data_IF_183628137694
#
_entry.id   IF_183628137694
#
_cell.length_a   1.000
_cell.length_b   1.000
_cell.length_c   1.000
_cell.angle_alpha   90.00
_cell.angle_beta   90.00
_cell.angle_gamma   90.00
#
_symmetry.space_group_name_H-M   'P 1'
#
loop_
_entity.id
_entity.type
_entity.pdbx_description
1 polymer ?
#
# COMPACT_ATOMS: atom_id res chain seq x y z
N UNK A 1 -9.75 -9.30 0.43
CA UNK A 1 -8.40 -9.11 1.67
C UNK A 1 -8.21 -10.40 1.74
N UNK A 2 -8.11 -11.51 2.13
CA UNK A 2 -7.22 -12.55 2.84
C UNK A 2 -6.27 -12.91 1.29
N UNK A 3 -6.99 -13.19 0.04
CA UNK A 3 -6.12 -13.60 -1.04
C UNK A 3 -5.14 -12.86 -1.57
N UNK A 4 -5.35 -11.49 -1.23
CA UNK A 4 -4.51 -10.49 -1.06
C UNK A 4 -3.21 -10.31 -0.19
N UNK A 5 -3.14 -10.79 1.18
CA UNK A 5 -2.71 -11.15 2.26
C UNK A 5 -1.84 -12.46 2.12
N UNK A 6 -2.34 -13.06 1.70
CA UNK A 6 -1.65 -14.62 1.14
C UNK A 6 -0.81 -14.67 0.36
N UNK A 7 -0.84 -13.98 -0.93
CA UNK A 7 0.21 -13.66 -2.35
C UNK A 7 0.96 -12.80 -1.80
N UNK A 8 1.04 -11.54 -0.92
CA UNK A 8 1.92 -11.06 -0.40
C UNK A 8 3.16 -11.58 0.44
N UNK A 9 2.42 -12.81 1.19
CA UNK A 9 3.23 -13.65 1.97
C UNK A 9 3.93 -14.68 0.90
N UNK A 10 2.94 -14.72 0.33
CA UNK A 10 4.16 -15.64 -0.91
C UNK A 10 5.18 -14.66 -1.72
N UNK A 11 5.03 -13.80 -1.75
CA UNK A 11 5.58 -12.92 -2.61
C UNK A 11 7.20 -12.40 -1.42
N UNK A 12 6.95 -11.75 -0.11
CA UNK A 12 7.68 -12.08 1.00
C UNK A 12 8.72 -13.15 1.07
N UNK A 13 8.08 -14.35 1.35
CA UNK A 13 9.22 -15.30 1.40
C UNK A 13 9.88 -15.87 -0.26
N UNK A 14 8.98 -15.24 -1.24
CA UNK A 14 10.10 -15.53 -2.81
C UNK A 14 11.18 -14.80 -2.68
N UNK A 15 10.91 -13.64 -2.49
CA UNK A 15 12.17 -12.05 -2.23
C UNK A 15 12.58 -12.61 -1.18
N UNK A 16 12.93 -13.06 -0.31
CA UNK A 16 14.26 -13.54 0.92
C UNK A 16 14.52 -11.72 1.14
N UNK A 17 13.73 -10.77 1.12
CA UNK A 17 14.11 -9.77 1.63
C UNK A 17 12.92 -8.68 2.26
N UNK A 18 12.38 -8.48 3.33
CA UNK A 18 11.58 -7.61 4.19
C UNK A 18 11.78 -7.48 5.57
N UNK A 19 10.74 -6.32 5.78
CA UNK A 19 11.36 -5.89 7.50
C UNK A 19 10.43 -6.18 8.29
N UNK A 20 10.36 -6.03 9.63
CA UNK A 20 9.56 -6.40 10.74
C UNK A 20 8.01 -5.59 10.71
N UNK A 21 8.38 -4.61 9.84
CA UNK A 21 7.89 -3.39 9.72
C UNK A 21 6.48 -3.71 9.19
N UNK A 22 6.97 -4.72 7.90
CA UNK A 22 6.35 -5.52 6.65
C UNK A 22 5.38 -6.45 7.21
N UNK A 23 5.91 -7.12 7.95
CA UNK A 23 5.11 -8.42 8.70
C UNK A 23 4.22 -7.66 10.37
N UNK A 24 4.16 -7.17 10.51
CA UNK A 24 3.56 -6.14 12.17
C UNK A 24 2.49 -5.27 11.28
N UNK A 25 2.23 -4.98 10.41
CA UNK A 25 0.93 -4.26 9.32
C UNK A 25 0.36 -5.81 9.20
N UNK A 26 0.55 -6.66 8.64
CA UNK A 26 -0.01 -7.75 8.11
C UNK A 26 -0.74 -8.48 9.32
N UNK A 27 0.17 -8.99 10.74
CA UNK A 27 -0.27 -9.77 11.80
C UNK A 27 -1.89 -8.69 12.43
N UNK A 28 -1.02 -7.33 12.57
CA UNK A 28 -2.45 -6.14 12.93
C UNK A 28 -4.05 -6.47 12.21
N UNK A 29 -3.66 -6.75 10.73
CA UNK A 29 -4.69 -7.00 9.75
C UNK A 29 -5.42 -8.33 10.13
N UNK A 30 -4.75 -9.45 10.04
CA UNK A 30 -5.06 -10.68 10.64
C UNK A 30 -5.93 -10.38 11.98
N UNK A 31 -5.35 -9.86 12.52
CA UNK A 31 -6.02 -9.96 13.95
C UNK A 31 -7.40 -9.17 14.28
N UNK A 32 -7.52 -8.06 13.30
CA UNK A 32 -8.71 -7.24 13.33
C UNK A 32 -9.99 -8.62 12.66
N UNK A 33 -9.10 -9.14 11.31
CA UNK A 33 -10.12 -9.96 10.79
C UNK A 33 -10.52 -11.31 11.63
N UNK A 34 -10.08 -11.55 12.20
CA UNK A 34 -9.95 -12.66 13.46
C UNK A 34 -11.21 -12.37 14.23
N UNK A 35 -11.22 -10.99 15.06
CA UNK A 35 -12.19 -9.88 16.04
C UNK A 35 -13.58 -9.96 14.53
N UNK A 36 -13.20 -9.71 13.86
CA UNK A 36 -14.64 -9.64 12.54
C UNK A 36 -15.25 -10.84 12.88
N UNK A 37 -14.42 -12.03 12.38
CA UNK A 37 -14.88 -13.44 12.09
C UNK A 37 -15.91 -13.62 13.54
N UNK A 38 -14.94 -13.40 14.85
CA UNK A 38 -15.76 -13.60 15.87
C UNK A 38 -17.13 -12.99 16.40
N UNK A 39 -17.22 -11.52 15.82
CA UNK A 39 -18.54 -10.47 16.03
C UNK A 39 -19.48 -11.32 15.12
N UNK A 40 -19.31 -11.57 13.74
CA UNK A 40 -20.03 -12.02 12.76
C UNK A 40 -20.45 -13.82 12.89
N UNK A 41 -20.40 -14.34 14.37
CA UNK A 41 -20.46 -15.59 14.66
C UNK A 41 -22.00 -15.84 14.71
N UNK A 42 -23.19 -14.75 14.97
CA UNK A 42 -24.07 -14.74 15.59
C UNK A 42 -24.68 -14.87 14.15
N UNK A 43 -24.35 -13.73 12.94
CA UNK A 43 -25.78 -13.51 12.15
C UNK A 43 -24.47 -13.95 10.56
N UNK A 44 -23.62 -14.86 10.28
CA UNK A 44 -22.80 -15.09 9.09
C UNK A 44 -23.31 -16.77 8.98
N UNK A 45 -23.29 -17.46 8.21
CA UNK A 45 -23.54 -18.79 7.69
C UNK A 45 -22.16 -19.41 8.52
N UNK A 46 -22.55 -20.91 8.86
CA UNK A 46 -21.44 -21.34 9.52
C UNK A 46 -20.01 -22.09 8.57
N UNK A 47 -20.75 -22.22 7.37
CA UNK A 47 -20.04 -22.55 6.23
C UNK A 47 -18.43 -20.97 5.63
N UNK A 48 -19.36 -20.15 5.47
CA UNK A 48 -18.63 -19.02 5.40
C UNK A 48 -17.52 -18.77 6.63
N UNK A 49 -18.29 -18.93 7.82
CA UNK A 49 -17.23 -18.70 8.95
C UNK A 49 -15.83 -19.81 8.99
N UNK A 50 -16.63 -20.95 8.29
CA UNK A 50 -15.59 -21.88 8.29
C UNK A 50 -14.19 -21.37 7.46
N UNK A 51 -15.39 -21.09 6.30
CA UNK A 51 -14.20 -20.90 4.77
C UNK A 51 -13.15 -19.85 4.84
N UNK A 52 -13.78 -18.74 5.64
CA UNK A 52 -12.89 -17.23 6.30
C UNK A 52 -11.90 -17.58 7.53
N UNK A 53 -12.09 -18.99 8.40
CA UNK A 53 -11.23 -19.26 9.40
C UNK A 53 -10.10 -19.54 8.74
N UNK A 54 -10.26 -20.73 7.73
CA UNK A 54 -9.17 -21.81 7.01
C UNK A 54 -8.08 -20.58 6.12
N UNK A 55 -9.14 -19.64 5.42
CA UNK A 55 -8.02 -18.41 4.98
C UNK A 55 -7.29 -18.07 5.52
N UNK A 56 -7.63 -17.06 7.06
CA UNK A 56 -7.25 -17.06 8.16
C UNK A 56 -5.37 -17.32 8.51
N UNK A 57 -6.12 -18.90 9.17
CA UNK A 57 -4.97 -19.95 9.32
C UNK A 57 -3.93 -20.27 8.32
N UNK A 58 -4.19 -19.81 7.34
CA UNK A 58 -3.32 -20.63 6.22
C UNK A 58 -2.28 -18.66 6.35
N UNK A 59 -2.95 -17.75 6.34
CA UNK A 59 -2.01 -16.61 6.61
C UNK A 59 -1.38 -16.47 7.64
N UNK A 60 -1.78 -16.64 8.15
CA UNK A 60 -0.99 -17.19 9.87
C UNK A 60 0.04 -17.70 9.92
N UNK A 61 0.02 -19.02 9.51
CA UNK A 61 1.02 -20.18 9.19
C UNK A 61 2.26 -19.68 8.32
N UNK A 62 1.79 -18.76 7.65
CA UNK A 62 2.60 -17.92 6.50
C UNK A 62 3.62 -16.92 6.67
N UNK A 63 2.80 -15.98 7.36
CA UNK A 63 3.20 -15.20 8.63
C UNK A 63 4.05 -15.30 9.14
N UNK A 64 3.99 -16.51 10.27
CA UNK A 64 4.74 -17.27 11.28
C UNK A 64 6.11 -18.13 11.09
N UNK A 65 6.33 -18.50 9.54
CA UNK A 65 7.24 -18.95 8.80
C UNK A 65 8.17 -17.83 8.74
N UNK A 66 7.82 -16.32 8.22
CA UNK A 66 8.26 -15.24 7.83
C UNK A 66 8.31 -14.65 9.08
N UNK A 67 8.16 -14.59 9.68
CA UNK A 67 9.09 -13.96 11.34
C UNK A 67 9.85 -15.09 12.05
N UNK A 68 9.41 -16.47 11.94
CA UNK A 68 10.99 -17.21 12.50
C UNK A 68 12.27 -16.90 11.32
N UNK A 69 12.00 -16.80 10.64
CA UNK A 69 13.43 -16.70 9.44
C UNK A 69 13.82 -15.42 10.10
N UNK A 70 13.07 -14.21 10.50
CA UNK A 70 13.67 -12.75 10.85
C UNK A 70 14.18 -12.92 12.31
N UNK A 71 13.61 -14.01 13.15
CA UNK A 71 14.39 -14.26 14.19
C UNK A 71 15.55 -14.70 14.81
N UNK A 72 16.41 -15.15 13.48
CA UNK A 72 17.28 -15.30 13.22
C UNK A 72 18.41 -13.96 13.20
N UNK A 73 17.70 -12.92 13.03
CA UNK A 73 19.10 -11.80 13.20
C UNK A 73 18.66 -11.38 14.21
N UNK A 74 20.28 -10.65 14.63
CA UNK A 74 19.93 -10.09 16.02
C UNK A 74 19.55 -8.84 16.17
N UNK A 75 19.26 -8.06 17.41
CA UNK A 75 18.48 -6.51 17.57
C UNK A 75 19.62 -5.98 17.05
N UNK A 76 21.08 -5.69 16.93
CA UNK A 76 22.15 -5.52 16.39
C UNK A 76 22.39 -5.00 14.90
N UNK A 77 21.68 -6.13 13.99
CA UNK A 77 21.57 -6.14 12.76
C UNK A 77 20.59 -5.34 11.88
N UNK A 78 19.44 -5.38 12.62
CA UNK A 78 18.00 -5.13 12.25
C UNK A 78 17.96 -3.82 11.73
N UNK A 79 18.57 -2.49 12.31
CA UNK A 79 18.37 -1.90 11.55
C UNK A 79 19.63 -1.37 10.53
N UNK A 80 20.63 -2.60 9.72
CA UNK A 80 21.14 -2.72 8.87
C UNK A 80 20.35 -3.20 7.88
N UNK A 81 19.88 -4.22 8.05
CA UNK A 81 18.62 -4.99 7.83
C UNK A 81 17.71 -4.15 7.12
N UNK A 82 17.60 -3.44 7.78
CA UNK A 82 16.50 -2.52 7.21
C UNK A 82 16.52 -1.42 6.23
N UNK A 83 17.71 -1.11 6.19
CA UNK A 83 18.19 0.12 5.56
C UNK A 83 18.46 -0.70 4.20
N UNK A 84 19.33 -1.80 3.98
CA UNK A 84 19.70 -2.46 2.84
C UNK A 84 18.24 -3.19 2.06
N UNK A 85 17.46 -3.75 2.88
CA UNK A 85 15.69 -3.58 2.19
C UNK A 85 15.55 -2.40 1.48
N UNK A 86 15.46 -1.41 2.31
CA UNK A 86 15.35 -0.24 1.75
C UNK A 86 16.02 0.44 0.36
N UNK A 87 16.92 0.12 0.59
CA UNK A 87 17.88 0.53 -0.53
C UNK A 87 17.88 -0.65 -1.91
N UNK A 88 17.40 -1.67 -1.59
CA UNK A 88 16.99 -2.50 -2.53
C UNK A 88 15.66 -2.02 -2.95
N UNK A 89 14.37 -2.22 -2.71
CA UNK A 89 13.47 -1.56 -2.98
C UNK A 89 13.18 -0.39 -3.51
N UNK A 90 14.33 0.70 -3.25
CA UNK A 90 14.55 2.07 -3.90
C UNK A 90 15.27 2.23 -5.20
N UNK A 91 16.13 1.03 -5.28
CA UNK A 91 17.07 0.84 -6.62
C UNK A 91 16.35 0.27 -7.67
N UNK A 92 15.25 -0.48 -6.98
CA UNK A 92 14.47 -0.92 -8.16
C UNK A 92 13.39 -0.17 -8.43
N UNK A 93 12.98 0.75 -7.56
CA UNK A 93 11.93 1.78 -7.77
C UNK A 93 12.74 2.97 -9.12
N UNK A 94 13.86 3.23 -8.87
CA UNK A 94 14.56 3.81 -10.21
C UNK A 94 14.73 3.36 -11.03
N UNK A 95 14.67 2.26 -10.84
CA UNK A 95 14.83 1.77 -12.23
C UNK A 95 13.63 1.30 -13.10
N UNK A 96 12.56 2.11 -12.42
CA UNK A 96 10.91 1.90 -13.02
C UNK A 96 10.48 3.13 -13.51
N UNK A 97 11.64 4.06 -13.65
CA UNK A 97 10.72 5.63 -13.33
C UNK A 97 11.26 5.95 -14.94
N UNK A 98 10.12 6.71 -15.38
CA UNK A 98 10.19 7.12 -16.81
C UNK A 98 10.95 7.97 -17.10
N UNK A 99 12.07 8.43 -16.68
CA UNK A 99 13.46 9.36 -16.45
C UNK A 99 14.22 8.38 -15.52
N UNK A 100 15.37 7.61 -15.67
CA UNK A 100 16.09 7.23 -15.04
C UNK A 100 17.23 7.95 -14.71
N UNK A 101 17.55 7.79 -13.29
CA UNK A 101 18.70 8.43 -12.37
C UNK A 101 19.24 8.02 -11.91
N UNK A 102 20.73 7.82 -13.18
CA UNK A 102 22.34 7.29 -12.42
C UNK A 102 22.74 8.01 -10.87
N UNK A 103 22.23 9.10 -11.08
CA UNK A 103 22.39 9.69 -9.76
C UNK A 103 22.10 9.50 -8.40
N UNK A 104 20.95 8.95 -8.51
CA UNK A 104 20.07 8.56 -7.05
C UNK A 104 20.35 7.13 -7.16
N UNK A 105 20.87 6.43 -7.82
CA UNK A 105 21.26 4.79 -7.78
C UNK A 105 22.96 4.95 -7.11
N UNK A 106 23.49 6.05 -7.39
CA UNK A 106 24.60 6.08 -7.03
C UNK A 106 24.59 6.82 -5.77
N UNK A 107 23.37 7.67 -5.15
CA UNK A 107 24.03 7.54 -3.68
C UNK A 107 23.30 6.74 -2.79
N UNK A 108 22.53 5.61 -3.74
CA UNK A 108 22.44 4.01 -2.38
C UNK A 108 23.83 3.46 -2.92
N UNK A 109 24.65 4.04 -3.49
CA UNK A 109 26.02 3.03 -3.47
C UNK A 109 26.99 3.60 -2.07
N UNK A 110 26.70 4.82 -2.43
CA UNK A 110 27.13 5.51 -1.36
C UNK A 110 26.70 5.06 0.32
N UNK A 111 25.64 5.46 0.53
CA UNK A 111 24.77 4.21 1.76
C UNK A 111 25.86 2.89 1.25
N UNK A 112 25.55 2.06 0.66
CA UNK A 112 26.48 0.23 0.63
C UNK A 112 27.57 0.56 1.25
N UNK A 113 28.25 1.47 0.33
CA UNK A 113 29.87 1.71 0.78
C UNK A 113 29.98 1.80 2.09
N UNK A 114 29.07 3.02 2.95
CA UNK A 114 28.88 3.45 4.27
C UNK A 114 29.09 2.27 5.52
N UNK A 115 27.70 1.52 4.89
CA UNK A 115 27.59 0.05 5.66
C UNK A 115 28.86 -1.01 5.63
N UNK A 116 29.69 -0.66 4.06
CA UNK A 116 30.64 -1.63 4.23
C UNK A 116 32.03 -1.56 4.84
N UNK A 117 31.72 0.15 4.94
CA UNK A 117 33.11 0.73 5.88
C UNK A 117 32.74 0.08 7.03
N UNK A 118 31.70 -0.09 7.93
CA UNK A 118 31.80 0.11 9.11
C UNK A 118 31.73 -1.38 9.65
N UNK A 119 32.12 -2.41 8.54
CA UNK A 119 32.61 -3.73 8.83
C UNK A 119 34.47 -4.05 9.47
N UNK A 120 34.32 -4.73 10.14
CA UNK A 120 35.73 -5.31 10.53
C UNK A 120 36.25 -6.31 9.90
N UNK A 121 37.16 -6.27 8.98
CA UNK A 121 37.79 -7.92 8.56
C UNK A 121 36.56 -8.65 7.75
N UNK A 122 35.67 -7.86 7.24
CA UNK A 122 34.31 -8.46 6.41
C UNK A 122 33.19 -9.02 7.52
N UNK A 123 33.57 -8.91 8.57
CA UNK A 123 31.84 -8.71 9.22
C UNK A 123 31.50 -7.79 10.66
N UNK A 124 29.89 -7.52 10.32
CA UNK A 124 29.42 -6.83 11.53
C UNK A 124 30.05 -7.25 12.71
N UNK A 125 30.55 -5.61 13.68
CA UNK A 125 30.80 -6.46 15.02
C UNK A 125 30.11 -5.50 15.60
N UNK A 126 29.41 -6.11 17.17
CA UNK A 126 28.78 -5.48 17.80
C UNK A 126 29.52 -4.61 18.76
N UNK A 127 28.69 -3.87 19.72
CA UNK A 127 29.42 -3.50 20.70
C UNK A 127 30.40 -3.34 21.83
N UNK A 128 30.78 -5.09 22.17
CA UNK A 128 31.33 -6.08 22.20
C UNK A 128 32.35 -6.21 21.63
N UNK A 129 32.56 -5.91 20.68
CA UNK A 129 33.80 -6.99 19.46
C UNK A 129 33.04 -8.55 19.16
N UNK A 130 31.92 -8.65 19.62
CA UNK A 130 31.53 -10.06 18.96
C UNK A 130 30.51 -9.98 17.63
N UNK A 131 30.65 -11.25 16.92
CA UNK A 131 29.96 -11.09 15.98
C UNK A 131 28.53 -11.50 15.94
N UNK A 132 27.51 -10.82 15.32
CA UNK A 132 25.94 -10.87 15.74
C UNK A 132 25.86 -11.89 15.02
N UNK A 133 24.30 -12.33 15.74
CA UNK A 133 24.09 -13.91 15.03
C UNK A 133 23.28 -13.22 13.85
N UNK A 134 22.98 -14.00 12.82
CA UNK A 134 22.41 -13.60 11.59
C UNK A 134 23.03 -12.93 10.29
N UNK A 135 24.37 -12.77 11.11
CA UNK A 135 25.12 -11.34 9.86
C UNK A 135 25.45 -12.30 9.03
N UNK A 136 25.16 -13.46 8.22
CA UNK A 136 25.07 -14.03 6.76
C UNK A 136 24.20 -13.62 5.74
N UNK A 137 22.66 -13.36 6.55
CA UNK A 137 21.86 -13.55 6.25
C UNK A 137 21.67 -11.93 5.57
N UNK A 138 22.55 -10.66 6.31
CA UNK A 138 22.93 -9.21 6.17
C UNK A 138 23.43 -9.32 5.22
N UNK A 139 24.84 -9.93 4.66
CA UNK A 139 26.19 -10.08 4.02
C UNK A 139 25.58 -10.29 2.97
N UNK A 140 24.54 -11.11 3.04
CA UNK A 140 24.09 -11.93 1.21
C UNK A 140 22.79 -10.47 1.07
N UNK A 141 22.28 -10.16 1.97
CA UNK A 141 21.50 -8.70 1.02
C UNK A 141 22.18 -7.46 0.45
N UNK A 142 23.63 -7.11 1.17
CA UNK A 142 24.65 -6.39 0.91
C UNK A 142 24.93 -6.57 -0.22
N UNK A 143 25.10 -7.70 -0.40
CA UNK A 143 26.01 -8.37 -1.97
C UNK A 143 24.51 -8.08 -3.03
N UNK A 144 23.73 -9.06 -2.57
CA UNK A 144 22.27 -8.04 -3.56
C UNK A 144 21.80 -6.64 -3.90
N UNK A 145 22.27 -6.38 -2.78
CA UNK A 145 22.25 -4.39 -3.11
C UNK A 145 23.37 -4.46 -4.07
N UNK A 146 24.36 -4.76 -4.08
CA UNK A 146 25.69 -4.16 -4.88
C UNK A 146 25.36 -4.44 -6.29
N UNK A 147 25.22 -5.67 -6.28
CA UNK A 147 24.90 -6.53 -7.96
C UNK A 147 23.74 -5.72 -8.29
N UNK A 148 22.62 -5.80 -7.64
CA UNK A 148 21.25 -4.98 -8.13
C UNK A 148 21.62 -3.88 -8.47
N UNK A 149 22.58 -2.35 -8.16
CA UNK A 149 22.87 -1.28 -8.33
C UNK A 149 23.34 -1.29 -9.71
N UNK A 150 24.38 -1.93 -9.56
CA UNK A 150 25.66 -2.21 -10.90
C UNK A 150 24.51 -2.64 -12.40
N UNK A 151 23.45 -3.42 -12.39
CA UNK A 151 22.60 -4.06 -13.06
C UNK A 151 21.80 -3.23 -13.65
N UNK A 152 21.01 -2.21 -13.18
CA UNK A 152 20.03 -1.19 -12.87
C UNK A 152 21.22 0.09 -13.38
N UNK A 153 22.43 0.12 -13.02
CA UNK A 153 23.02 1.87 -13.71
C UNK A 153 23.42 1.24 -15.05
N UNK A 154 23.90 -0.42 -15.50
CA UNK A 154 23.99 -0.85 -17.14
C UNK A 154 22.88 -0.67 -17.99
N UNK A 155 22.07 -0.92 -17.10
CA UNK A 155 20.37 -0.74 -18.23
C UNK A 155 19.72 0.02 -18.03
N UNK A 156 20.14 1.14 -17.82
CA UNK A 156 19.84 2.16 -17.34
C UNK A 156 17.57 2.41 -17.12
N UNK A 157 17.21 1.33 -16.60
CA UNK A 157 15.97 1.42 -16.68
C UNK A 157 15.54 0.94 -17.66
N UNK A 158 16.65 0.01 -19.23
CA UNK A 158 15.79 -0.42 -20.39
C UNK A 158 15.36 -2.18 -20.10
N UNK A 159 14.15 -2.58 -20.37
CA UNK A 159 13.77 -3.07 -20.34
C UNK A 159 14.22 -4.61 -21.50
N UNK A 160 14.44 -5.54 -21.91
CA UNK A 160 14.73 -6.48 -22.66
C UNK A 160 13.59 -6.41 -23.45
N UNK A 161 13.84 -6.08 -24.85
CA UNK A 161 12.17 -5.49 -25.57
C UNK A 161 11.12 -7.07 -26.02
N UNK A 162 11.67 -8.08 -25.15
CA UNK A 162 11.27 -10.04 -25.41
C UNK A 162 10.13 -9.98 -24.34
N UNK A 163 10.45 -8.67 -23.06
CA UNK A 163 9.30 -8.63 -21.98
C UNK A 163 8.96 -7.57 -21.64
N UNK A 164 8.81 -6.56 -22.49
CA UNK A 164 8.29 -5.15 -22.62
C UNK A 164 6.81 -4.83 -22.60
N UNK A 165 5.94 -6.12 -22.84
CA UNK A 165 4.78 -6.11 -22.93
C UNK A 165 4.09 -6.40 -21.70
N UNK A 166 4.94 -7.73 -20.88
CA UNK A 166 4.07 -8.02 -19.39
C UNK A 166 5.23 -6.25 -18.26
N UNK A 167 5.55 -5.84 -18.88
CA UNK A 167 6.80 -4.52 -18.18
C UNK A 167 5.75 -3.34 -18.20
N UNK A 168 5.50 -3.12 -19.40
CA UNK A 168 3.93 -1.93 -19.33
C UNK A 168 3.05 -2.33 -19.17
N UNK A 169 2.16 -3.38 -18.94
CA UNK A 169 1.11 -3.35 -18.47
C UNK A 169 1.33 -3.35 -16.96
N UNK A 170 2.34 -3.76 -15.79
CA UNK A 170 2.95 -4.11 -14.69
C UNK A 170 2.96 -2.31 -14.14
N UNK A 171 3.87 -1.59 -15.07
CA UNK A 171 3.93 -0.51 -14.82
C UNK A 171 2.78 0.76 -15.04
N UNK A 172 2.07 -0.23 -15.90
CA UNK A 172 0.44 0.80 -16.00
C UNK A 172 -0.14 0.42 -14.64
N UNK A 173 -0.33 -0.77 -14.13
CA UNK A 173 -1.13 -0.98 -13.03
C UNK A 173 -0.40 0.00 -11.64
N UNK A 174 0.68 -0.67 -11.71
CA UNK A 174 1.65 0.19 -10.62
C UNK A 174 1.00 1.76 -10.56
N UNK A 175 1.23 2.54 -11.97
CA UNK A 175 1.33 3.73 -11.50
C UNK A 175 -0.56 4.34 -11.33
N UNK A 176 -1.49 3.41 -11.69
CA UNK A 176 -2.88 3.14 -11.55
C UNK A 176 -3.05 3.32 -10.06
N UNK A 177 -2.52 2.31 -9.39
CA UNK A 177 -2.22 2.01 -7.68
C UNK A 177 -1.73 3.29 -7.54
N UNK A 178 -0.62 3.61 -7.34
CA UNK A 178 -0.25 5.18 -6.90
C UNK A 178 -1.18 5.86 -6.95
N UNK A 179 -1.34 6.42 -8.22
CA UNK A 179 -2.70 7.76 -8.19
C UNK A 179 -3.74 7.29 -7.28
N UNK A 180 -3.92 5.59 -7.37
CA UNK A 180 -4.98 5.64 -6.36
C UNK A 180 -4.80 5.79 -4.67
N UNK A 181 -3.89 5.68 -4.35
CA UNK A 181 -2.89 6.20 -3.22
C UNK A 181 -2.91 7.24 -2.81
N UNK A 182 -2.36 7.82 -3.90
CA UNK A 182 -2.55 9.71 -3.98
C UNK A 182 -3.62 10.22 -3.31
N UNK A 183 -4.42 9.82 -4.04
CA UNK A 183 -5.72 10.94 -4.90
C UNK A 183 -6.97 10.55 -4.10
N UNK A 184 -7.48 9.12 -3.77
CA UNK A 184 -8.87 8.66 -3.69
C UNK A 184 -8.70 7.30 -3.08
N UNK A 185 -8.07 7.11 -1.76
CA UNK A 185 -8.42 6.33 -0.37
C UNK A 185 -9.77 6.09 -0.37
N UNK A 186 -10.70 6.96 -0.11
CA UNK A 186 -11.56 6.86 0.65
C UNK A 186 -12.93 6.37 -0.11
N UNK A 187 -12.73 6.85 -1.99
CA UNK A 187 -14.06 6.46 -2.50
C UNK A 187 -13.95 4.75 -3.00
N UNK A 188 -12.99 4.34 -2.79
CA UNK A 188 -12.63 3.35 -3.30
C UNK A 188 -13.57 1.73 -3.04
N UNK A 189 -14.27 1.11 -4.00
CA UNK A 189 -14.59 -0.01 -3.51
C UNK A 189 -13.35 -1.19 -3.43
N UNK A 190 -13.98 -1.92 -2.69
CA UNK A 190 -13.07 -3.18 -2.74
C UNK A 190 -13.36 -4.15 -4.29
N UNK A 191 -14.51 -3.79 -4.80
CA UNK A 191 -14.69 -4.48 -6.25
C UNK A 191 -13.64 -3.51 -7.24
N UNK A 192 -13.19 -2.48 -6.85
CA UNK A 192 -12.64 -1.59 -7.94
C UNK A 192 -11.00 -2.59 -7.76
N UNK A 193 -10.77 -2.74 -6.90
CA UNK A 193 -9.28 -3.26 -6.51
C UNK A 193 -9.28 -4.84 -7.05
N UNK A 194 -10.77 -5.52 -6.97
CA UNK A 194 -10.38 -6.82 -7.44
C UNK A 194 -10.23 -6.73 -8.85
N UNK A 195 -10.63 -5.71 -10.11
CA UNK A 195 -9.88 -5.85 -10.95
C UNK A 195 -8.63 -5.42 -11.25
N UNK A 196 -7.86 -5.01 -10.32
CA UNK A 196 -6.04 -4.74 -10.80
C UNK A 196 -5.49 -6.36 -10.16
N UNK A 197 -6.31 -6.58 -9.08
CA UNK A 197 -5.62 -8.32 -8.16
C UNK A 197 -5.73 -9.16 -9.30
N UNK A 198 -7.13 -9.40 -10.21
CA UNK A 198 -7.17 -10.15 -11.20
C UNK A 198 -6.24 -10.34 -12.37
N UNK A 199 -5.83 -8.83 -13.04
CA UNK A 199 -5.16 -7.94 -14.19
C UNK A 199 -3.45 -8.61 -13.37
N UNK A 200 -3.22 -8.61 -12.13
CA UNK A 200 -1.58 -8.68 -11.77
C UNK A 200 -1.91 -10.86 -11.26
N UNK A 201 -2.51 -11.27 -10.99
CA UNK A 201 -2.89 -12.62 -10.70
C UNK A 201 -2.51 -13.33 -11.91
N UNK A 202 -3.22 -12.97 -13.30
CA UNK A 202 -2.91 -13.38 -14.67
C UNK A 202 -1.96 -13.18 -15.38
N UNK A 203 -0.73 -12.25 -14.97
CA UNK A 203 0.58 -11.84 -15.06
C UNK A 203 1.20 -12.88 -13.90
N UNK A 204 1.36 -12.79 -12.60
CA UNK A 204 1.85 -13.60 -11.86
C UNK A 204 1.86 -14.92 -12.11
N UNK A 205 0.67 -15.62 -12.52
CA UNK A 205 0.43 -17.01 -12.71
C UNK A 205 0.53 -17.31 -14.16
N UNK A 206 1.60 -16.49 -15.36
CA UNK A 206 1.64 -16.69 -16.78
C UNK A 206 3.37 -17.09 -16.23
N UNK A 207 3.64 -17.21 -15.09
CA UNK A 207 5.36 -17.84 -14.87
C UNK A 207 5.49 -19.30 -15.03
N UNK A 208 6.46 -19.89 -15.37
CA UNK A 208 7.09 -20.83 -15.51
C UNK A 208 7.96 -21.55 -14.18
N UNK A 209 7.92 -22.02 -13.27
CA UNK A 209 8.92 -22.60 -12.27
C UNK A 209 9.65 -21.04 -11.77
N UNK A 210 8.98 -19.94 -11.53
CA UNK A 210 9.26 -18.76 -11.06
C UNK A 210 9.86 -17.64 -12.12
N UNK A 211 9.80 -18.60 -13.41
CA UNK A 211 10.41 -17.43 -14.46
C UNK A 211 9.62 -17.28 -15.28
N UNK A 212 9.61 -15.56 -15.69
CA UNK A 212 8.94 -14.95 -16.85
C UNK A 212 9.72 -15.95 -17.89
N UNK A 213 8.97 -16.31 -19.27
CA UNK A 213 9.34 -16.84 -20.58
C UNK A 213 9.05 -16.01 -21.57
N UNK A 214 10.08 -16.13 -22.54
CA UNK A 214 9.87 -14.93 -24.19
C UNK A 214 9.30 -16.02 -24.94
N UNK A 215 8.23 -15.52 -25.98
CA UNK A 215 7.98 -16.32 -27.27
C UNK A 215 8.33 -17.66 -27.10
N UNK A 216 9.69 -17.28 -27.16
CA UNK A 216 10.64 -19.39 -27.99
C UNK A 216 10.78 -19.91 -26.31
N UNK A 217 10.07 -19.67 -25.02
CA UNK A 217 10.23 -20.47 -23.67
C UNK A 217 11.14 -20.39 -23.12
N UNK A 218 12.18 -19.15 -23.63
CA UNK A 218 13.62 -18.87 -22.87
C UNK A 218 12.92 -17.96 -21.69
N UNK A 219 13.59 -17.95 -20.34
CA UNK A 219 13.42 -16.93 -19.47
C UNK A 219 14.03 -15.90 -19.42
N UNK A 220 13.62 -14.92 -18.46
CA UNK A 220 13.91 -13.52 -18.81
C UNK A 220 15.53 -13.87 -18.38
N UNK A 221 16.09 -12.71 -18.61
CA UNK A 221 17.20 -12.62 -17.77
C UNK A 221 16.93 -11.82 -16.33
N UNK A 222 17.99 -11.80 -15.53
CA UNK A 222 18.18 -11.72 -14.31
C UNK A 222 17.23 -9.90 -14.08
N UNK A 223 17.64 -8.98 -14.85
CA UNK A 223 17.13 -7.74 -14.99
C UNK A 223 15.63 -7.54 -15.20
N UNK A 224 14.96 -8.22 -16.55
CA UNK A 224 13.95 -8.15 -16.66
C UNK A 224 13.16 -8.80 -15.29
N UNK A 225 13.80 -10.36 -14.80
CA UNK A 225 12.51 -10.96 -13.92
C UNK A 225 12.94 -10.63 -12.80
N UNK A 226 13.83 -9.40 -12.28
CA UNK A 226 13.86 -9.14 -11.05
C UNK A 226 12.90 -7.80 -10.77
N UNK A 227 12.70 -6.85 -12.42
CA UNK A 227 12.26 -5.54 -12.94
C UNK A 227 10.15 -6.37 -12.85
N UNK A 228 10.51 -6.88 -13.30
CA UNK A 228 8.84 -7.71 -13.61
C UNK A 228 8.44 -8.35 -12.18
N UNK A 229 9.13 -8.54 -11.18
CA UNK A 229 8.89 -8.91 -10.03
C UNK A 229 8.86 -7.70 -8.96
N UNK A 230 9.06 -6.80 -8.85
CA UNK A 230 9.33 -5.46 -8.25
C UNK A 230 7.91 -5.31 -8.84
N UNK A 231 7.45 -4.65 -10.25
CA UNK A 231 6.47 -4.13 -10.63
C UNK A 231 5.13 -5.13 -9.70
N UNK A 232 5.31 -5.96 -9.65
CA UNK A 232 4.05 -7.09 -9.10
C UNK A 232 4.08 -6.90 -7.53
N UNK A 233 5.47 -7.18 -7.17
CA UNK A 233 5.67 -6.97 -5.37
C UNK A 233 4.81 -5.54 -5.34
N UNK A 234 4.96 -4.64 -5.45
CA UNK A 234 4.90 -3.20 -5.66
C UNK A 234 3.22 -2.97 -5.75
N UNK A 235 2.35 -3.55 -6.60
CA UNK A 235 1.29 -3.64 -7.07
C UNK A 235 0.57 -4.14 -5.56
N UNK A 236 0.74 -5.57 -5.74
CA UNK A 236 0.00 -5.60 -4.10
C UNK A 236 0.33 -5.38 -2.76
N UNK A 237 1.45 -4.50 -2.78
CA UNK A 237 1.74 -4.16 -1.67
C UNK A 237 0.85 -2.58 -1.46
N UNK A 238 0.54 -1.56 -2.66
CA UNK A 238 0.03 -0.71 -2.88
C UNK A 238 -1.81 -0.62 -2.36
N UNK A 239 -2.05 -2.46 -3.68
CA UNK A 239 -3.47 -2.59 -3.33
C UNK A 239 -3.49 -3.40 -1.51
N UNK A 240 -2.75 -3.70 -0.98
CA UNK A 240 -2.98 -4.18 0.18
C UNK A 240 -2.98 -3.04 1.07
N UNK A 241 -2.06 -1.95 1.49
CA UNK A 241 -2.70 -0.20 1.35
C UNK A 241 -3.35 0.10 1.09
N UNK A 242 -4.13 -0.19 0.26
CA UNK A 242 -5.79 0.13 -0.53
C UNK A 242 -6.68 -0.36 0.65
N UNK A 243 -6.69 -1.86 0.57
CA UNK A 243 -7.43 -2.41 1.12
C UNK A 243 -7.63 -1.79 2.99
N UNK A 244 -6.35 -1.49 3.01
CA UNK A 244 -6.52 -1.48 4.81
C UNK A 244 -6.91 0.00 5.07
N UNK A 245 -6.59 0.76 3.95
CA UNK A 245 -7.20 2.84 4.61
C UNK A 245 -8.70 2.20 3.82
N UNK A 246 -8.83 1.70 2.74
CA UNK A 246 -10.59 1.77 3.16
C UNK A 246 -11.30 1.26 4.11
N UNK A 247 -12.00 2.03 4.52
CA UNK A 247 -13.31 1.60 5.36
C UNK A 247 -14.25 0.99 4.31
N UNK A 248 -14.68 -0.31 4.32
CA UNK A 248 -15.54 -0.57 3.29
C UNK A 248 -16.66 0.77 3.76
N UNK A 249 -17.10 1.52 2.81
CA UNK A 249 -18.69 2.13 3.17
C UNK A 249 -19.81 0.89 2.73
N UNK A 250 -20.56 -0.20 3.31
CA UNK A 250 -21.39 -0.67 2.68
C UNK A 250 -22.30 -0.22 1.82
N UNK A 251 -23.00 -0.69 0.71
CA UNK A 251 -23.75 -0.51 -0.22
C UNK A 251 -24.73 0.43 0.15
N UNK A 252 -25.66 0.02 1.10
CA UNK A 252 -26.65 0.61 1.46
C UNK A 252 -26.58 2.24 2.15
N UNK A 253 -24.94 2.59 2.37
CA UNK A 253 -24.48 4.21 2.83
C UNK A 253 -23.54 5.24 1.53
N UNK A 254 -23.51 3.83 0.14
CA UNK A 254 -23.11 4.73 -1.01
C UNK A 254 -23.76 5.98 -1.75
N UNK A 255 -24.78 5.65 -1.50
CA UNK A 255 -25.41 6.93 -1.34
C UNK A 255 -25.33 8.43 -1.05
N UNK A 256 -25.18 8.30 0.18
CA UNK A 256 -24.86 9.39 0.96
C UNK A 256 -23.40 9.93 1.33
N UNK A 257 -22.87 8.30 1.03
CA UNK A 257 -21.00 9.05 1.10
C UNK A 257 -20.29 9.39 -0.60
N UNK A 258 -21.46 9.43 -1.51
CA UNK A 258 -21.55 10.13 -2.73
C UNK A 258 -21.55 11.38 -2.52
N UNK A 259 -22.59 11.93 -2.10
CA UNK A 259 -23.08 12.91 -2.51
C UNK A 259 -22.05 13.83 -1.43
N UNK A 260 -21.70 13.43 -0.02
CA UNK A 260 -20.43 14.02 0.81
C UNK A 260 -19.43 14.09 -0.46
N UNK A 261 -18.89 13.57 -0.80
CA UNK A 261 -17.58 13.40 -1.18
C UNK A 261 -17.80 14.83 -2.61
N UNK A 262 -18.77 14.56 -3.27
CA UNK A 262 -19.35 15.40 -4.21
C UNK A 262 -18.97 16.97 -3.48
N UNK A 263 -19.89 17.00 -2.47
CA UNK A 263 -19.87 18.27 -1.95
C UNK A 263 -18.63 18.37 -1.41
N UNK A 264 -18.10 17.90 -0.42
CA UNK A 264 -16.42 17.83 -0.54
C UNK A 264 -15.96 18.76 -1.69
N UNK A 265 -15.61 18.14 -2.76
CA UNK A 265 -14.82 18.57 -4.02
C UNK A 265 -14.94 20.03 -4.37
N UNK A 266 -16.10 20.33 -4.20
CA UNK A 266 -17.17 21.93 -5.17
C UNK A 266 -16.32 22.84 -3.58
N UNK A 267 -16.55 22.29 -2.58
CA UNK A 267 -15.92 23.21 -1.54
C UNK A 267 -14.18 23.52 -1.48
N UNK A 268 -14.01 22.28 -1.61
CA UNK A 268 -12.55 22.61 -2.01
C UNK A 268 -12.00 23.69 -3.74
N UNK A 269 -13.16 22.79 -4.23
CA UNK A 269 -12.68 23.64 -5.32
C UNK A 269 -13.06 25.38 -5.55
N UNK A 270 -14.13 26.00 -4.75
CA UNK A 270 -14.41 26.86 -3.92
C UNK A 270 -13.77 27.75 -3.11
N UNK A 271 -12.72 26.55 -2.54
CA UNK A 271 -12.11 27.52 -1.42
C UNK A 271 -10.48 27.93 -2.58
N UNK A 272 -9.93 27.08 -3.33
CA UNK A 272 -8.78 27.00 -4.19
C UNK A 272 -9.12 28.16 -5.28
N UNK A 273 -10.74 28.35 -5.26
CA UNK A 273 -11.03 29.90 -6.47
C UNK A 273 -11.39 30.70 -5.63
N UNK A 274 -10.16 31.12 -4.25
CA UNK A 274 -10.63 32.36 -3.91
C UNK A 274 -11.38 32.48 -2.71
N UNK A 275 -12.33 31.80 -2.82
CA UNK A 275 -13.59 31.32 -1.21
C UNK A 275 -14.84 32.37 -2.17
N UNK A 276 -15.24 32.67 -1.06
CA UNK A 276 -17.34 33.19 -1.81
C UNK A 276 -16.80 35.19 -1.42
N UNK A 277 -17.97 35.61 -2.18
CA UNK A 277 -17.63 36.68 -1.95
C UNK A 277 -18.86 37.09 -0.74
N UNK A 278 -19.65 36.50 -0.27
CA UNK A 278 -20.66 36.83 0.57
C UNK A 278 -21.15 35.54 1.13
N UNK A 279 -21.39 35.03 2.78
CA UNK A 279 -21.35 34.30 3.44
C UNK A 279 -22.94 33.14 2.58
N UNK A 280 -23.39 33.58 2.17
CA UNK A 280 -25.08 33.50 1.51
C UNK A 280 -24.62 32.56 0.41
N UNK A 281 -23.51 32.74 -0.50
CA UNK A 281 -23.05 31.69 -1.32
C UNK A 281 -22.99 30.29 -1.03
N UNK A 282 -22.60 29.82 0.63
CA UNK A 282 -22.45 28.99 1.38
C UNK A 282 -23.79 28.32 1.55
N UNK A 283 -24.76 28.95 1.15
CA UNK A 283 -26.03 28.35 1.86
C UNK A 283 -26.32 26.83 1.04
N UNK A 284 -25.93 26.83 -0.02
CA UNK A 284 -26.34 25.69 -0.89
C UNK A 284 -25.75 24.28 -0.24
N UNK A 285 -25.08 24.66 0.06
CA UNK A 285 -23.50 23.47 0.44
C UNK A 285 -23.91 23.61 2.03
N UNK A 286 -24.62 24.32 2.65
CA UNK A 286 -24.74 24.19 4.20
C UNK A 286 -26.14 23.33 4.10
N UNK A 287 -27.27 23.94 3.02
CA UNK A 287 -28.55 23.23 3.20
C UNK A 287 -28.71 21.43 2.96
N UNK A 288 -27.59 21.28 2.12
CA UNK A 288 -27.37 19.90 1.34
C UNK A 288 -26.47 19.22 2.46
N UNK A 289 -25.51 20.05 3.42
CA UNK A 289 -24.91 19.22 4.54
C UNK A 289 -25.90 19.46 5.60
N UNK A 290 -26.87 19.86 5.93
CA UNK A 290 -28.02 19.73 7.54
C UNK A 290 -29.29 18.50 6.38
N UNK A 291 -29.86 18.60 5.66
CA UNK A 291 -30.32 17.10 4.55
C UNK A 291 -29.54 16.30 5.13
N UNK A 292 -28.58 15.85 4.77
CA UNK A 292 -27.31 14.51 4.83
C UNK A 292 -27.47 14.26 6.50
N UNK A 293 -27.30 15.21 6.90
CA UNK A 293 -26.79 15.48 8.92
C UNK A 293 -28.80 14.48 9.65
N UNK A 294 -29.59 15.08 8.62
CA UNK A 294 -30.88 14.79 9.56
C UNK A 294 -31.62 13.54 9.27
N UNK A 295 -30.61 12.75 8.03
CA UNK A 295 -30.65 11.54 7.84
C UNK A 295 -30.26 10.56 9.35
N UNK A 296 -29.67 10.97 10.06
CA UNK A 296 -28.83 10.30 11.09
C UNK A 296 -29.78 10.26 12.18
N UNK A 297 -30.01 9.09 12.69
CA UNK A 297 -30.56 8.41 14.17
C UNK A 297 -29.64 8.50 15.20
N UNK A 298 -29.46 9.18 16.40
CA UNK A 298 -28.54 8.84 17.43
C UNK A 298 -27.19 9.04 16.74
N UNK A 299 -26.80 10.22 15.70
CA UNK A 299 -25.91 10.20 15.11
C UNK A 299 -25.30 8.92 14.44
N UNK A 300 -26.17 8.27 14.02
CA UNK A 300 -25.64 6.88 12.72
C UNK A 300 -26.59 6.68 11.78
N UNK A 301 -26.37 6.63 10.54
CA UNK A 301 -27.20 6.43 9.22
C UNK A 301 -27.77 4.92 9.47
N UNK A 302 -29.16 4.77 9.50
CA UNK A 302 -29.47 3.62 9.38
C UNK A 302 -30.51 3.49 8.18
N UNK A 303 -30.52 2.35 7.55
CA UNK A 303 -31.04 2.10 6.45
C UNK A 303 -31.92 0.65 6.75
N UNK A 304 -33.22 1.04 6.72
CA UNK A 304 -34.62 0.36 7.73
C UNK A 304 -34.36 0.10 8.81
N UNK A 305 -34.06 -1.03 9.59
CA UNK A 305 -33.43 -1.62 11.10
C UNK A 305 -32.15 -1.98 10.95
N UNK A 306 -31.14 -1.98 10.00
CA UNK A 306 -29.69 -2.32 10.05
C UNK A 306 -29.09 -0.79 10.20
N UNK A 307 -28.51 -0.87 11.15
CA UNK A 307 -26.95 -0.31 11.35
C UNK A 307 -25.84 -0.77 10.24
N UNK A 308 -25.93 0.08 8.93
CA UNK A 308 -24.81 -0.34 7.94
C UNK A 308 -23.33 -0.13 7.93
N UNK A 309 -22.28 -1.11 8.04
CA UNK A 309 -21.00 -0.88 7.82
C UNK A 309 -20.31 0.32 7.16
N UNK A 310 -19.66 1.54 7.53
CA UNK A 310 -18.93 2.77 7.16
C UNK A 310 -19.72 3.60 7.71
N UNK A 311 -20.47 3.46 9.17
CA UNK A 311 -20.60 5.01 9.79
C UNK A 311 -19.58 5.98 10.37
N UNK A 312 -18.25 5.35 10.50
CA UNK A 312 -16.90 5.87 11.19
C UNK A 312 -16.37 6.91 9.46
N UNK A 313 -16.35 6.41 8.99
CA UNK A 313 -16.11 7.36 7.03
C UNK A 313 -17.46 8.25 6.88
N UNK A 314 -18.40 7.97 6.57
CA UNK A 314 -19.93 9.29 6.63
C UNK A 314 -19.63 9.71 7.56
N UNK A 315 -19.41 9.62 8.92
CA UNK A 315 -20.02 10.80 9.94
C UNK A 315 -18.14 11.75 9.57
N UNK A 316 -17.01 10.78 9.59
CA UNK A 316 -15.99 11.83 9.32
C UNK A 316 -16.22 12.79 7.76
N UNK A 317 -16.63 12.23 6.98
CA UNK A 317 -16.49 12.82 5.42
C UNK A 317 -17.78 14.05 6.00
N UNK A 318 -18.74 13.82 6.58
CA UNK A 318 -19.58 14.60 6.99
C UNK A 318 -19.40 16.06 7.59
N UNK A 319 -18.29 15.27 8.62
CA UNK A 319 -17.07 16.52 9.59
C UNK A 319 -16.73 17.74 9.43
N UNK A 320 -15.72 17.10 8.09
CA UNK A 320 -14.89 17.20 6.98
C UNK A 320 -15.77 18.27 6.29
N UNK A 321 -17.04 18.18 5.67
CA UNK A 321 -17.27 19.22 5.18
C UNK A 321 -17.92 20.26 5.61
N UNK A 322 -18.49 20.44 6.84
CA UNK A 322 -18.71 21.20 7.85
C UNK A 322 -17.90 22.04 7.69
N UNK A 323 -16.41 21.54 8.51
CA UNK A 323 -15.27 22.08 8.75
C UNK A 323 -14.89 22.95 7.37
N UNK A 324 -14.94 22.35 6.19
CA UNK A 324 -14.28 23.29 5.32
C UNK A 324 -15.95 24.45 4.96
N UNK A 325 -16.72 24.36 5.26
CA UNK A 325 -17.63 25.63 5.27
C UNK A 325 -18.11 26.14 6.44
N UNK A 326 -17.53 25.95 7.26
CA UNK A 326 -17.25 26.85 8.61
C UNK A 326 -15.78 27.72 8.00
N UNK A 327 -14.64 27.14 7.62
CA UNK A 327 -13.20 28.07 6.91
C UNK A 327 -13.94 28.76 6.00
N UNK A 328 -14.70 28.54 5.19
CA UNK A 328 -15.26 29.03 3.96
C UNK A 328 -16.00 30.10 4.61
N UNK A 329 -16.77 30.44 5.53
CA UNK A 329 -17.27 31.38 6.59
C UNK A 329 -16.74 32.45 7.08
N UNK A 330 -15.96 31.55 7.87
CA UNK A 330 -14.60 32.75 8.87
C UNK A 330 -14.02 33.61 7.73
N UNK A 331 -13.32 32.93 7.09
CA UNK A 331 -12.44 33.47 5.79
C UNK A 331 -13.62 35.16 4.99
N UNK A 332 -14.60 34.73 4.77
CA UNK A 332 -15.15 35.78 4.33
C UNK A 332 -15.83 37.08 4.89
N UNK A 333 -15.95 36.56 6.59
CA UNK A 333 -15.90 37.53 7.49
C UNK A 333 -14.92 38.51 7.91
N UNK A 334 -13.98 37.67 8.22
CA UNK A 334 -12.82 38.37 8.19
C UNK A 334 -12.02 39.27 6.93
N UNK A 335 -12.24 39.07 6.07
CA UNK A 335 -12.38 39.47 4.83
C UNK A 335 -13.21 40.63 4.60
N UNK A 336 -14.23 40.77 5.17
CA UNK A 336 -15.44 42.02 5.09
C UNK A 336 -14.88 43.08 6.07
N UNK A 337 -14.11 42.52 7.27
CA UNK A 337 -13.79 43.30 8.75
C UNK A 337 -12.29 43.91 8.20
N UNK A 338 -11.67 43.31 7.24
CA UNK A 338 -10.11 43.99 6.79
C UNK A 338 -10.81 45.12 5.52
N UNK A 339 -11.63 45.54 5.21
CA UNK A 339 -12.11 46.23 3.98
C UNK A 339 -12.71 47.29 4.77
#
# INVERSE_FOLDING_TARGET
MASTIKRLLDHLREAAFYSQKDLDSVSKTLDTMQENINRGKETCSPDVLKLLEVRLETCRKQLAELQHELSFLSPELAPTHETLVSILRSTSAANTRSKFSASEVASFREQLKAIQDSMKGGNFVGPDGSIPEGQEIVKALLDRCWKWSEIVLERHGQIDERFKDPYIKLLEIRNQLDRLVMTQAWSLRETDLFMYQRKLNNIDESRVDGNFLDSDGKPADIHAQRTLLYLIRRSYALIYGLLISSEPVSEALLPIYNQLQTLRRCLIEVKESGGVSNSRELYPYSMKLNSIDNMRVDGKFYVGNDLPEGQGSVNELLAQCYDLCYELRADTEESRDSK
#
